data_IF_385852629677
#
_entry.id   IF_385852629677
#
_cell.length_a   1.000
_cell.length_b   1.000
_cell.length_c   1.000
_cell.angle_alpha   90.00
_cell.angle_beta   90.00
_cell.angle_gamma   90.00
#
_symmetry.space_group_name_H-M   'P 1'
#
loop_
_entity.id
_entity.type
_entity.pdbx_description
1 polymer ?
#
# COMPACT_ATOMS: atom_id res chain seq x y z
N UNK A 1 -13.09 -21.24 -61.10
CA UNK A 1 -13.97 -20.80 -59.92
C UNK A 1 -12.81 -21.16 -59.08
N UNK A 2 -12.54 -19.78 -58.43
CA UNK A 2 -11.28 -19.76 -57.72
C UNK A 2 -11.54 -20.41 -56.17
N UNK A 3 -10.84 -21.30 -56.12
CA UNK A 3 -10.50 -21.90 -54.54
C UNK A 3 -10.03 -20.75 -53.93
N UNK A 4 -10.66 -19.52 -53.04
CA UNK A 4 -10.49 -18.96 -52.06
C UNK A 4 -9.84 -19.44 -51.19
N UNK A 5 -8.45 -19.99 -50.62
CA UNK A 5 -7.69 -20.69 -49.85
C UNK A 5 -8.32 -19.65 -48.49
N UNK A 6 -9.38 -20.40 -47.49
CA UNK A 6 -9.47 -19.77 -46.07
C UNK A 6 -7.86 -19.38 -45.75
N UNK A 7 -7.18 -18.47 -46.30
CA UNK A 7 -6.60 -18.02 -45.71
C UNK A 7 -6.28 -17.19 -44.18
N UNK A 8 -7.68 -17.53 -43.28
CA UNK A 8 -7.13 -16.55 -42.18
C UNK A 8 -6.97 -17.73 -40.93
N UNK A 9 -6.56 -17.08 -40.08
CA UNK A 9 -5.64 -17.73 -39.02
C UNK A 9 -6.92 -17.67 -38.24
N UNK A 10 -6.53 -18.98 -37.72
CA UNK A 10 -7.56 -19.35 -36.56
C UNK A 10 -7.04 -19.18 -35.04
N UNK A 11 -7.97 -18.89 -34.16
CA UNK A 11 -7.49 -18.69 -32.98
C UNK A 11 -6.76 -19.31 -32.18
N UNK A 12 -6.66 -20.59 -32.40
CA UNK A 12 -5.79 -21.39 -32.34
C UNK A 12 -3.84 -21.43 -32.96
N UNK A 13 -4.26 -20.72 -34.07
CA UNK A 13 -3.05 -20.44 -35.01
C UNK A 13 -2.36 -19.34 -34.41
N UNK A 14 -3.02 -17.88 -33.91
CA UNK A 14 -2.70 -16.92 -33.75
C UNK A 14 -2.11 -17.01 -32.32
N UNK A 15 -3.42 -17.85 -31.77
CA UNK A 15 -2.41 -17.72 -29.94
C UNK A 15 -0.94 -18.67 -29.93
N UNK A 16 -0.89 -19.32 -30.67
CA UNK A 16 0.51 -20.04 -31.09
C UNK A 16 1.44 -19.03 -31.38
N UNK A 17 0.85 -18.30 -32.93
CA UNK A 17 1.93 -17.29 -33.36
C UNK A 17 2.29 -15.97 -31.92
N UNK A 18 1.47 -15.40 -31.44
CA UNK A 18 2.03 -14.87 -30.44
C UNK A 18 2.72 -15.29 -29.43
N UNK A 19 2.16 -16.48 -28.84
CA UNK A 19 3.02 -17.28 -27.66
C UNK A 19 4.72 -17.47 -27.88
N UNK A 20 5.00 -17.50 -28.83
CA UNK A 20 6.06 -18.04 -29.79
C UNK A 20 7.06 -16.61 -29.90
N UNK A 21 5.96 -15.60 -30.40
CA UNK A 21 6.93 -13.98 -30.32
C UNK A 21 7.37 -13.56 -29.04
N UNK A 22 5.97 -13.57 -28.02
CA UNK A 22 6.36 -13.18 -26.38
C UNK A 22 7.23 -14.25 -26.29
N UNK A 23 7.37 -15.72 -26.04
CA UNK A 23 8.46 -16.82 -25.10
C UNK A 23 9.67 -16.29 -25.78
N UNK A 24 10.26 -15.91 -27.06
CA UNK A 24 11.25 -15.69 -27.91
C UNK A 24 11.78 -13.94 -27.25
N UNK A 25 10.76 -12.89 -27.58
CA UNK A 25 11.45 -11.60 -27.39
C UNK A 25 11.28 -11.13 -25.84
N UNK A 26 10.25 -11.66 -25.36
CA UNK A 26 10.21 -11.05 -23.78
C UNK A 26 10.36 -11.91 -22.03
N UNK A 27 10.38 -13.59 -22.55
CA UNK A 27 10.38 -14.34 -21.96
C UNK A 27 9.54 -15.80 -21.96
N UNK A 28 10.16 -16.55 -20.94
CA UNK A 28 9.34 -17.89 -20.93
C UNK A 28 8.56 -18.03 -19.77
N UNK A 29 8.24 -16.41 -18.66
CA UNK A 29 7.62 -16.57 -17.51
C UNK A 29 6.19 -16.20 -17.98
N UNK A 30 5.94 -15.06 -18.94
CA UNK A 30 4.54 -14.76 -19.59
C UNK A 30 3.95 -15.95 -20.26
N UNK A 31 2.45 -15.58 -20.03
CA UNK A 31 1.26 -16.22 -20.39
C UNK A 31 0.91 -15.24 -21.25
N UNK A 32 -0.75 -16.10 -22.06
CA UNK A 32 -1.75 -15.06 -22.41
C UNK A 32 -2.91 -15.50 -22.02
N UNK A 33 -3.67 -14.40 -21.86
CA UNK A 33 -5.05 -14.85 -21.15
C UNK A 33 -6.05 -15.35 -22.57
N UNK A 34 -7.53 -15.42 -22.37
CA UNK A 34 -7.84 -15.22 -23.64
C UNK A 34 -7.95 -14.34 -24.43
N UNK A 35 -8.19 -14.54 -25.86
CA UNK A 35 -8.26 -13.39 -26.74
C UNK A 35 -9.49 -12.99 -27.18
N UNK A 36 -9.47 -11.91 -28.05
CA UNK A 36 -10.67 -11.16 -28.66
C UNK A 36 -10.51 -11.27 -29.88
N UNK A 37 -11.14 -11.28 -30.90
CA UNK A 37 -11.27 -10.86 -32.61
C UNK A 37 -12.26 -9.87 -32.55
N UNK A 38 -11.30 -8.66 -33.22
CA UNK A 38 -11.46 -7.68 -33.92
C UNK A 38 -12.12 -8.18 -35.53
N UNK A 39 -12.81 -8.12 -36.23
CA UNK A 39 -13.79 -8.19 -37.06
C UNK A 39 -13.50 -7.23 -38.44
N UNK A 40 -13.23 -5.53 -37.51
CA UNK A 40 -12.95 -4.84 -38.32
C UNK A 40 -11.50 -4.46 -39.13
N UNK A 41 -10.56 -5.04 -38.22
CA UNK A 41 -9.79 -4.91 -38.12
C UNK A 41 -8.47 -6.33 -38.69
N UNK A 42 -9.63 -7.28 -38.31
CA UNK A 42 -9.41 -8.68 -38.52
C UNK A 42 -7.80 -9.48 -37.98
N UNK A 43 -7.69 -8.43 -36.66
CA UNK A 43 -7.15 -8.81 -35.79
C UNK A 43 -7.49 -9.62 -34.51
N UNK A 44 -6.66 -10.15 -34.18
CA UNK A 44 -6.44 -11.10 -33.04
C UNK A 44 -5.70 -10.43 -30.99
N UNK A 45 -6.28 -10.29 -30.45
CA UNK A 45 -5.35 -9.62 -29.01
C UNK A 45 -5.68 -10.56 -28.36
N UNK A 46 -4.77 -10.71 -27.76
CA UNK A 46 -4.50 -11.67 -26.66
C UNK A 46 -3.39 -10.39 -25.09
N UNK A 47 -4.25 -10.60 -23.99
CA UNK A 47 -3.21 -9.63 -23.19
C UNK A 47 -2.24 -11.03 -22.52
N UNK A 48 -1.41 -10.52 -22.16
CA UNK A 48 0.17 -10.92 -22.02
C UNK A 48 0.01 -10.42 -20.41
N UNK A 49 -0.02 -11.90 -19.75
CA UNK A 49 -0.43 -11.87 -18.16
C UNK A 49 0.66 -12.54 -17.65
N UNK A 50 1.10 -11.95 -15.98
CA UNK A 50 2.48 -12.61 -15.65
C UNK A 50 1.89 -13.16 -14.35
N UNK A 51 1.79 -14.65 -13.94
CA UNK A 51 1.52 -14.93 -12.37
C UNK A 51 3.07 -15.91 -11.83
N UNK A 52 3.16 -15.14 -10.67
CA UNK A 52 4.18 -15.08 -10.01
C UNK A 52 3.99 -16.41 -9.13
N UNK A 53 4.50 -17.61 -9.22
CA UNK A 53 4.33 -18.37 -8.19
C UNK A 53 4.53 -17.87 -6.61
N UNK A 54 3.69 -18.68 -5.70
CA UNK A 54 3.85 -18.32 -4.14
C UNK A 54 3.74 -19.36 -3.85
N UNK A 55 5.28 -20.08 -3.12
CA UNK A 55 5.35 -21.07 -2.34
C UNK A 55 5.45 -21.31 -1.31
N UNK A 56 4.55 -21.78 -0.10
CA UNK A 56 4.23 -22.03 1.11
C UNK A 56 5.18 -23.33 1.31
N UNK A 57 6.17 -23.01 2.68
CA UNK A 57 6.64 -23.58 3.27
C UNK A 57 6.15 -24.03 4.48
N UNK A 58 6.42 -25.08 5.31
CA UNK A 58 6.31 -26.18 6.30
C UNK A 58 6.76 -24.87 7.50
N UNK A 59 6.23 -25.28 9.08
CA UNK A 59 6.58 -24.59 9.92
C UNK A 59 8.10 -24.22 10.37
N UNK A 60 8.74 -24.90 10.00
CA UNK A 60 10.33 -25.25 10.00
C UNK A 60 10.56 -24.82 8.83
N UNK A 61 10.12 -24.22 7.33
CA UNK A 61 10.70 -23.76 6.27
C UNK A 61 11.58 -24.73 5.46
N UNK A 62 11.53 -25.90 5.83
CA UNK A 62 12.41 -27.24 5.28
C UNK A 62 11.84 -27.70 3.82
N UNK A 63 10.29 -27.65 3.88
CA UNK A 63 9.55 -28.52 2.96
C UNK A 63 8.49 -27.82 2.42
N UNK A 64 8.44 -27.68 1.34
CA UNK A 64 7.39 -26.89 0.46
C UNK A 64 5.85 -27.75 0.69
N UNK A 65 4.84 -27.24 1.63
CA UNK A 65 3.34 -27.38 1.41
C UNK A 65 2.47 -27.25 0.44
N UNK A 66 2.59 -26.34 0.18
CA UNK A 66 1.34 -25.68 -0.75
C UNK A 66 2.30 -24.86 -2.03
N UNK A 67 1.70 -24.70 -3.25
CA UNK A 67 2.02 -23.72 -4.52
C UNK A 67 0.76 -22.94 -4.69
N UNK A 68 0.65 -22.02 -4.75
CA UNK A 68 -0.30 -20.83 -4.80
C UNK A 68 0.09 -20.11 -6.22
N UNK A 69 -0.66 -19.08 -6.84
CA UNK A 69 -0.46 -18.41 -8.17
C UNK A 69 -1.24 -17.34 -7.67
N UNK A 70 0.06 -15.77 -7.53
CA UNK A 70 -0.86 -14.70 -7.17
C UNK A 70 -1.65 -14.71 -8.09
N UNK A 71 -2.73 -13.61 -8.22
CA UNK A 71 -3.51 -12.99 -9.49
C UNK A 71 -2.59 -12.72 -10.69
N UNK A 72 -3.41 -12.49 -11.85
CA UNK A 72 -2.29 -12.44 -13.20
C UNK A 72 -2.34 -10.59 -13.36
N UNK A 73 -0.83 -10.68 -13.43
CA UNK A 73 -0.44 -9.12 -13.56
C UNK A 73 -0.62 -9.34 -15.04
N UNK A 74 -1.47 -8.15 -15.44
CA UNK A 74 -1.13 -7.71 -17.14
C UNK A 74 -0.41 -6.62 -16.85
N UNK A 75 0.65 -7.19 -18.61
CA UNK A 75 1.73 -6.74 -18.46
C UNK A 75 2.16 -5.68 -20.26
N UNK A 76 0.80 -6.08 -20.74
CA UNK A 76 0.81 -5.59 -22.14
C UNK A 76 -0.37 -6.35 -23.10
N UNK A 77 -0.20 -6.39 -24.40
CA UNK A 77 -1.01 -7.08 -25.42
C UNK A 77 -0.91 -7.54 -26.43
N UNK A 78 -0.39 -8.86 -26.98
CA UNK A 78 -0.28 -8.67 -28.29
C UNK A 78 -0.99 -9.14 -29.28
N UNK A 79 -1.19 -8.56 -30.62
CA UNK A 79 -1.68 -8.34 -31.34
C UNK A 79 -1.32 -9.06 -32.78
N UNK A 80 -2.36 -10.07 -33.07
CA UNK A 80 -1.81 -10.68 -34.38
C UNK A 80 -2.80 -10.75 -35.94
N UNK A 81 -2.33 -10.09 -36.58
CA UNK A 81 -3.50 -9.35 -38.09
C UNK A 81 -3.64 -11.20 -38.56
N UNK A 82 -4.83 -11.49 -39.05
CA UNK A 82 -5.44 -12.69 -39.20
C UNK A 82 -5.01 -13.12 -40.61
N UNK A 83 -4.70 -12.26 -41.47
CA UNK A 83 -4.45 -12.32 -42.86
C UNK A 83 -2.31 -12.20 -43.39
N UNK A 84 -2.12 -11.14 -42.84
CA UNK A 84 -0.43 -10.90 -42.92
C UNK A 84 0.21 -12.13 -41.92
N UNK A 85 -0.42 -12.59 -40.78
CA UNK A 85 0.39 -13.83 -39.92
C UNK A 85 1.79 -12.21 -38.78
N UNK A 86 1.34 -11.17 -38.94
CA UNK A 86 2.36 -10.22 -38.26
C UNK A 86 1.78 -10.03 -36.81
N UNK A 87 2.97 -9.90 -36.51
CA UNK A 87 2.32 -10.09 -34.93
C UNK A 87 3.45 -8.87 -34.27
N UNK A 88 2.35 -7.78 -33.61
CA UNK A 88 2.61 -7.04 -32.72
C UNK A 88 2.70 -6.95 -31.08
N UNK A 89 3.45 -6.66 -30.07
CA UNK A 89 3.70 -7.49 -28.92
C UNK A 89 4.78 -6.06 -28.17
N UNK A 90 4.45 -5.77 -27.54
CA UNK A 90 5.23 -4.59 -26.07
C UNK A 90 6.69 -5.08 -26.19
N UNK A 91 7.29 -4.11 -26.54
CA UNK A 91 9.02 -4.18 -26.24
C UNK A 91 9.15 -4.46 -24.27
N UNK A 92 10.18 -5.23 -24.37
CA UNK A 92 10.68 -5.16 -23.06
C UNK A 92 10.79 -4.23 -21.93
N UNK A 93 11.02 -3.06 -22.19
CA UNK A 93 10.78 -1.50 -21.59
C UNK A 93 9.31 -1.49 -21.25
N UNK A 94 8.17 -1.85 -21.89
CA UNK A 94 7.08 -1.49 -21.83
C UNK A 94 6.35 -2.68 -20.64
N UNK A 95 6.96 -3.98 -20.78
CA UNK A 95 6.44 -4.61 -19.89
C UNK A 95 6.97 -4.51 -19.01
N UNK A 96 8.27 -3.90 -18.53
CA UNK A 96 8.76 -3.51 -17.68
C UNK A 96 8.52 -2.47 -16.82
N UNK A 97 8.39 -1.32 -17.69
CA UNK A 97 7.32 -0.40 -17.13
C UNK A 97 5.81 -0.48 -16.25
N UNK A 98 4.95 -1.36 -17.21
CA UNK A 98 4.10 -1.94 -16.08
C UNK A 98 4.26 -2.82 -14.74
N UNK A 99 5.15 -3.65 -14.70
CA UNK A 99 5.86 -4.03 -13.18
C UNK A 99 6.59 -3.30 -12.60
N UNK A 100 7.04 -2.44 -12.96
CA UNK A 100 7.53 -1.31 -11.66
C UNK A 100 6.19 -0.50 -11.38
N UNK A 101 5.09 0.23 -12.32
CA UNK A 101 3.92 0.47 -11.68
C UNK A 101 2.99 -0.52 -10.84
N UNK A 102 3.40 -1.56 -11.20
CA UNK A 102 2.37 -2.81 -10.33
C UNK A 102 3.47 -2.28 -8.99
N UNK A 103 4.12 -2.65 -8.91
CA UNK A 103 4.94 -2.79 -7.56
C UNK A 103 5.22 -1.24 -7.07
N UNK A 104 5.10 -0.28 -7.51
CA UNK A 104 4.46 1.11 -7.08
C UNK A 104 3.46 1.11 -6.22
N UNK A 105 2.40 -0.01 -6.74
CA UNK A 105 0.89 0.76 -6.62
C UNK A 105 0.17 -0.44 -5.28
N UNK A 106 1.67 -1.80 -5.00
CA UNK A 106 1.31 -2.64 -4.34
C UNK A 106 1.73 -2.07 -3.18
N UNK A 107 3.18 -1.29 -3.48
CA UNK A 107 4.16 -0.59 -2.00
C UNK A 107 3.21 0.78 -1.36
N UNK A 108 2.38 1.31 -1.91
CA UNK A 108 1.44 2.70 -1.71
C UNK A 108 0.74 1.73 -1.16
N UNK A 109 -0.22 0.72 -1.46
CA UNK A 109 -1.21 0.06 -1.10
C UNK A 109 -0.78 -0.89 0.61
N UNK A 110 0.34 -1.55 0.50
CA UNK A 110 0.92 -1.86 1.93
C UNK A 110 1.26 -0.46 2.65
N UNK A 111 1.76 0.61 2.49
CA UNK A 111 1.79 1.69 3.32
C UNK A 111 0.49 2.01 3.84
N UNK A 112 -0.41 2.56 2.97
CA UNK A 112 -2.13 2.74 3.18
C UNK A 112 -2.20 1.89 4.58
N UNK A 113 -2.28 0.46 4.43
CA UNK A 113 -2.72 -0.32 4.79
C UNK A 113 -2.18 -0.40 6.64
N UNK A 114 -0.21 -0.21 6.17
CA UNK A 114 -0.03 0.21 7.60
C UNK A 114 -0.29 1.23 8.43
N UNK A 115 -0.30 2.55 7.55
CA UNK A 115 -1.05 4.00 8.51
C UNK A 115 -2.80 3.30 9.15
N UNK A 116 -3.62 2.55 8.28
CA UNK A 116 -4.44 2.67 8.99
C UNK A 116 -4.07 1.58 9.97
N UNK A 117 -3.45 0.49 10.11
CA UNK A 117 -3.43 -0.49 11.20
C UNK A 117 -2.60 0.08 12.12
N UNK A 118 -1.52 0.72 12.33
CA UNK A 118 -0.64 1.64 13.37
C UNK A 118 -0.86 3.09 13.14
N UNK A 119 -1.33 3.83 12.90
CA UNK A 119 -1.95 5.34 12.76
C UNK A 119 -2.14 5.96 14.14
N UNK A 120 -2.01 5.30 15.16
CA UNK A 120 -2.40 5.70 16.64
C UNK A 120 -0.64 5.32 16.97
N UNK A 121 0.12 4.51 16.43
CA UNK A 121 1.52 4.21 17.02
C UNK A 121 2.52 5.16 16.32
N UNK A 122 2.10 5.59 14.45
CA UNK A 122 2.64 6.44 13.34
C UNK A 122 2.93 7.95 14.11
N UNK A 123 1.39 8.24 14.89
CA UNK A 123 1.25 9.68 15.49
C UNK A 123 2.31 9.94 16.25
N UNK A 124 2.79 8.89 17.45
CA UNK A 124 3.90 9.54 18.54
C UNK A 124 5.41 9.62 17.80
N UNK A 125 5.44 9.60 16.31
CA UNK A 125 6.78 9.79 15.59
C UNK A 125 7.36 11.44 15.08
N UNK A 126 8.48 11.98 15.77
CA UNK A 126 8.59 12.82 15.66
C UNK A 126 8.47 13.82 13.70
N UNK A 127 7.77 14.55 13.93
CA UNK A 127 6.96 15.41 12.47
C UNK A 127 8.11 16.51 12.35
N UNK A 128 8.30 16.83 10.71
CA UNK A 128 8.82 18.31 11.10
C UNK A 128 7.72 19.12 10.59
N UNK A 129 7.99 20.18 11.55
CA UNK A 129 6.87 21.58 12.17
C UNK A 129 5.73 21.86 10.98
N UNK A 130 6.95 21.75 9.73
CA UNK A 130 6.22 23.05 8.70
C UNK A 130 5.15 21.96 7.92
N UNK A 131 4.83 20.73 7.84
CA UNK A 131 4.02 19.69 7.26
C UNK A 131 2.88 19.17 7.86
N UNK A 132 2.93 19.18 8.98
CA UNK A 132 1.13 19.22 9.36
C UNK A 132 1.21 20.50 10.87
N UNK A 133 1.78 21.46 10.70
CA UNK A 133 1.61 22.55 11.45
C UNK A 133 -0.06 22.73 10.92
N UNK A 134 -0.77 23.18 10.38
CA UNK A 134 -1.97 23.11 9.84
C UNK A 134 -2.48 22.62 10.99
N UNK A 135 -2.92 21.54 11.04
CA UNK A 135 -3.68 20.40 11.57
C UNK A 135 -3.59 20.04 12.95
N UNK A 136 -2.12 20.83 13.11
CA UNK A 136 -1.82 20.05 15.18
C UNK A 136 -2.17 21.55 15.34
N UNK A 137 -1.84 22.76 14.96
CA UNK A 137 -2.56 24.09 15.25
C UNK A 137 -3.99 24.23 15.75
N UNK A 138 -4.67 23.78 14.52
CA UNK A 138 -6.52 23.54 14.69
C UNK A 138 -6.62 22.40 15.64
N UNK A 139 -5.84 21.54 16.49
CA UNK A 139 -6.48 20.03 17.13
C UNK A 139 -5.62 20.82 18.69
N UNK A 140 -4.67 21.77 18.30
CA UNK A 140 -4.09 22.52 19.84
C UNK A 140 -4.96 23.19 20.27
N UNK A 141 -5.34 23.87 19.55
CA UNK A 141 -6.23 25.34 19.75
C UNK A 141 -7.53 24.63 20.48
N UNK A 142 -8.17 23.70 19.87
CA UNK A 142 -9.46 23.10 20.03
C UNK A 142 -9.29 22.50 21.43
N UNK A 143 -7.72 21.37 21.85
CA UNK A 143 -7.80 21.08 22.83
C UNK A 143 -7.78 21.67 24.13
N UNK A 144 -6.52 22.99 24.11
CA UNK A 144 -6.30 23.87 25.17
C UNK A 144 -7.73 24.78 25.21
N UNK A 145 -8.44 25.09 24.48
CA UNK A 145 -9.35 26.26 24.69
C UNK A 145 -10.77 25.73 24.18
N UNK A 146 -11.03 24.55 23.78
CA UNK A 146 -12.48 24.35 23.54
C UNK A 146 -13.51 24.63 22.19
N UNK A 147 -12.51 25.72 21.64
CA UNK A 147 -13.00 26.12 20.17
C UNK A 147 -11.80 26.90 19.58
N UNK A 148 -12.53 26.93 18.23
CA UNK A 148 -11.88 27.86 17.05
C UNK A 148 -12.61 28.96 16.88
N UNK A 149 -12.73 29.80 16.31
CA UNK A 149 -13.44 30.98 15.78
C UNK A 149 -13.64 30.82 13.72
N UNK A 150 -14.23 30.55 13.43
CA UNK A 150 -14.41 30.32 11.78
C UNK A 150 -13.25 31.76 11.46
N UNK A 151 -13.76 33.00 11.73
CA UNK A 151 -13.18 34.06 11.13
C UNK A 151 -11.45 34.25 11.28
N UNK A 152 -11.05 33.29 12.48
CA UNK A 152 -9.67 33.33 12.95
C UNK A 152 -8.78 32.12 11.66
N UNK A 153 -9.91 31.39 11.53
CA UNK A 153 -9.19 30.15 10.42
C UNK A 153 -9.26 30.73 8.92
N UNK A 154 -10.15 31.59 8.80
CA UNK A 154 -9.96 32.75 7.74
C UNK A 154 -8.79 33.53 7.14
N UNK A 155 -9.23 34.00 8.55
CA UNK A 155 -7.35 35.19 8.77
C UNK A 155 -6.02 34.23 8.22
N UNK A 156 -6.37 33.02 8.97
CA UNK A 156 -4.65 32.60 8.80
C UNK A 156 -4.78 31.60 7.47
N UNK A 157 -5.93 31.03 6.33
CA UNK A 157 -5.89 31.14 5.06
C UNK A 157 -5.27 32.23 3.98
N UNK A 158 -5.78 33.51 5.04
CA UNK A 158 -5.52 34.52 3.93
C UNK A 158 -4.22 35.21 3.72
N UNK A 159 -3.48 34.42 4.29
CA UNK A 159 -1.91 34.84 4.68
C UNK A 159 -0.97 33.93 4.27
N UNK A 160 -1.69 32.77 3.77
CA UNK A 160 -1.17 31.62 3.01
C UNK A 160 -1.37 31.30 1.31
N UNK A 161 -0.91 31.14 0.30
CA UNK A 161 -1.39 31.33 -0.43
C UNK A 161 -2.26 30.21 -1.23
N UNK A 162 -3.19 29.32 -0.32
CA UNK A 162 -4.66 28.27 -0.60
C UNK A 162 -5.60 28.35 0.77
N UNK A 163 -6.58 27.57 0.54
CA UNK A 163 -7.41 26.78 1.95
C UNK A 163 -6.68 25.76 2.25
N UNK A 164 -5.55 25.87 3.30
CA UNK A 164 -4.68 25.20 3.51
C UNK A 164 -5.44 24.25 4.84
N UNK A 165 -5.54 25.51 5.58
CA UNK A 165 -6.83 24.98 7.63
C UNK A 165 -7.67 24.79 6.88
N UNK A 166 -8.94 25.26 5.87
CA UNK A 166 -10.03 25.31 5.66
C UNK A 166 -9.90 23.29 5.68
N UNK A 167 -9.02 22.66 4.38
CA UNK A 167 -8.83 21.41 3.89
C UNK A 167 -9.12 20.62 4.86
N UNK A 168 -8.38 21.08 6.30
CA UNK A 168 -8.40 19.83 7.42
C UNK A 168 -9.52 19.88 7.84
N UNK A 169 -10.59 20.83 8.08
CA UNK A 169 -11.38 21.76 8.90
C UNK A 169 -13.03 20.42 8.97
N UNK A 170 -12.69 20.16 7.14
CA UNK A 170 -13.56 19.31 6.54
C UNK A 170 -13.72 18.25 6.85
N UNK A 171 -12.27 17.39 6.77
CA UNK A 171 -11.57 15.85 7.44
C UNK A 171 -12.01 16.13 9.04
N UNK A 172 -11.38 16.86 9.84
CA UNK A 172 -11.78 16.78 11.29
C UNK A 172 -13.12 16.59 11.54
N UNK A 173 -13.97 17.27 10.83
CA UNK A 173 -15.55 17.78 11.32
C UNK A 173 -16.28 15.97 10.80
N UNK A 174 -15.70 15.43 9.45
CA UNK A 174 -16.44 14.39 9.14
C UNK A 174 -15.65 13.05 10.45
N UNK A 175 -13.96 13.17 10.40
CA UNK A 175 -13.71 12.61 11.90
C UNK A 175 -14.78 12.39 12.64
N UNK A 176 -15.26 13.60 12.81
CA UNK A 176 -15.71 13.73 14.38
C UNK A 176 -14.73 13.81 15.43
N UNK A 177 -13.57 14.32 15.21
CA UNK A 177 -12.72 15.28 16.02
C UNK A 177 -12.93 16.80 16.03
N UNK A 178 -14.03 17.14 14.97
CA UNK A 178 -14.53 18.33 15.14
C UNK A 178 -15.95 18.78 14.71
N UNK A 179 -16.40 19.65 15.62
CA UNK A 179 -17.88 19.82 15.27
C UNK A 179 -17.99 21.22 14.93
N UNK A 180 -19.05 21.29 13.54
CA UNK A 180 -19.42 22.66 13.08
C UNK A 180 -20.38 23.17 13.70
N UNK A 181 -19.77 24.58 14.85
CA UNK A 181 -21.16 25.44 14.94
C UNK A 181 -21.15 26.24 13.36
N UNK A 182 -22.14 27.46 13.81
CA UNK A 182 -22.17 28.44 13.43
C UNK A 182 -21.26 29.71 12.80
N UNK A 183 -20.76 29.92 13.58
CA UNK A 183 -19.39 30.81 14.14
C UNK A 183 -17.90 30.32 14.83
N UNK A 184 -18.01 29.13 15.31
CA UNK A 184 -17.05 28.21 15.96
C UNK A 184 -17.28 26.82 15.36
N UNK A 185 -15.78 26.44 15.26
CA UNK A 185 -15.52 25.20 15.96
C UNK A 185 -15.37 24.53 17.10
N UNK A 186 -15.45 23.03 17.96
CA UNK A 186 -15.52 22.87 19.14
C UNK A 186 -15.20 21.10 18.39
N UNK A 187 -14.49 20.86 19.81
CA UNK A 187 -14.55 19.16 19.87
C UNK A 187 -15.87 18.66 19.74
N UNK A 188 -15.57 17.60 18.48
CA UNK A 188 -16.57 16.33 18.25
C UNK A 188 -16.49 14.88 19.44
N UNK A 189 -17.26 14.64 19.33
CA UNK A 189 -17.31 13.49 20.25
C UNK A 189 -16.10 12.45 19.88
N UNK A 190 -15.49 11.99 19.37
CA UNK A 190 -14.07 11.58 19.34
C UNK A 190 -13.41 12.46 20.03
N UNK A 191 -12.41 13.35 19.99
CA UNK A 191 -11.77 14.63 20.51
C UNK A 191 -12.47 13.99 22.33
N UNK A 192 -13.56 14.80 22.45
CA UNK A 192 -13.99 14.47 23.89
C UNK A 192 -13.89 13.56 24.26
N UNK A 193 -14.23 11.83 23.50
CA UNK A 193 -13.78 10.87 24.37
C UNK A 193 -11.96 10.90 24.43
N UNK A 194 -11.33 11.50 23.44
CA UNK A 194 -9.64 11.36 24.12
C UNK A 194 -9.58 12.22 25.18
N UNK A 195 -9.86 13.42 25.74
CA UNK A 195 -9.78 14.38 26.37
C UNK A 195 -10.61 13.63 28.17
N UNK A 196 -11.33 12.87 27.60
CA UNK A 196 -12.20 12.74 29.24
C UNK A 196 -11.29 11.05 29.74
N UNK A 197 -10.77 9.81 29.18
CA UNK A 197 -10.31 8.72 28.89
C UNK A 197 -8.58 9.17 29.67
N UNK A 198 -8.33 8.10 30.42
CA UNK A 198 -6.97 7.93 30.81
C UNK A 198 -5.93 7.08 29.72
N UNK A 199 -6.82 6.26 29.03
CA UNK A 199 -6.08 5.63 27.85
C UNK A 199 -6.99 5.68 26.29
N UNK A 200 -6.29 5.73 25.34
CA UNK A 200 -6.82 5.93 23.96
C UNK A 200 -6.09 4.87 23.08
N UNK A 201 -6.73 3.84 22.85
CA UNK A 201 -5.84 3.16 21.39
C UNK A 201 -4.50 2.23 22.16
N UNK A 202 -4.62 2.08 22.91
CA UNK A 202 -3.16 1.03 24.04
C UNK A 202 -2.74 2.24 24.38
N UNK A 203 -2.18 3.56 24.40
CA UNK A 203 -1.86 4.93 24.71
C UNK A 203 -2.11 5.46 26.12
N UNK A 204 -1.62 5.75 26.82
CA UNK A 204 -1.75 6.06 28.18
C UNK A 204 -1.81 8.29 27.71
N UNK A 205 -2.94 8.77 28.33
CA UNK A 205 -3.20 10.17 27.90
C UNK A 205 -3.19 10.81 29.37
N UNK A 206 -1.79 11.18 29.51
CA UNK A 206 -1.30 12.41 30.44
C UNK A 206 -1.07 13.63 30.10
N UNK A 207 -1.03 13.60 29.14
CA UNK A 207 -0.51 15.42 28.89
C UNK A 207 -1.81 15.48 27.24
N UNK A 208 -1.60 17.06 26.94
CA UNK A 208 -2.27 17.29 25.76
C UNK A 208 -1.22 16.94 24.89
N UNK A 209 -0.22 16.81 24.54
CA UNK A 209 0.80 16.15 23.94
C UNK A 209 0.17 14.65 23.64
N UNK A 210 -0.38 14.31 24.29
CA UNK A 210 -0.65 12.65 24.12
C UNK A 210 -2.18 12.70 23.79
N UNK A 211 -2.78 13.86 23.87
CA UNK A 211 -4.14 14.02 23.51
C UNK A 211 -4.30 14.60 21.64
N UNK A 212 -3.31 15.08 21.11
CA UNK A 212 -2.96 15.37 20.22
C UNK A 212 -2.41 14.25 19.26
N UNK A 213 -1.32 13.35 19.60
CA UNK A 213 -1.01 12.61 19.13
C UNK A 213 -2.53 11.30 18.78
N UNK A 214 -3.20 10.87 20.00
CA UNK A 214 -4.01 10.41 19.71
C UNK A 214 -5.42 11.14 18.84
N UNK A 215 -5.16 11.88 18.57
CA UNK A 215 -6.26 12.90 17.70
C UNK A 215 -5.33 13.00 16.53
N UNK A 216 -4.23 12.72 16.30
CA UNK A 216 -3.37 13.14 14.43
C UNK A 216 -3.30 10.77 14.56
N UNK A 217 -3.36 10.56 15.49
CA UNK A 217 -3.21 8.87 14.96
C UNK A 217 -4.85 8.28 14.34
N UNK A 218 -5.69 9.05 15.25
CA UNK A 218 -7.42 8.49 14.59
C UNK A 218 -7.08 9.57 12.64
N UNK A 219 -6.63 11.07 12.77
CA UNK A 219 -6.57 11.69 11.14
C UNK A 219 -5.99 10.53 10.76
N UNK A 220 -4.83 9.84 11.45
CA UNK A 220 -4.76 9.14 10.26
C UNK A 220 -4.57 7.97 9.47
N UNK A 221 -5.57 7.00 10.77
CA UNK A 221 -6.48 5.80 10.58
C UNK A 221 -7.67 5.74 9.56
N UNK A 222 -7.57 6.75 9.32
CA UNK A 222 -9.11 7.31 8.65
C UNK A 222 -9.25 7.95 7.56
N UNK A 223 -8.27 9.16 7.51
CA UNK A 223 -8.08 9.63 5.92
C UNK A 223 -6.82 9.11 5.33
N UNK A 224 -6.42 7.87 5.12
CA UNK A 224 -6.14 7.64 4.09
C UNK A 224 -6.27 7.82 2.82
N UNK A 225 -7.37 7.91 2.60
CA UNK A 225 -7.60 9.47 0.94
C UNK A 225 -6.51 10.22 0.61
N UNK A 226 -5.97 11.24 1.56
CA UNK A 226 -4.87 12.14 1.57
C UNK A 226 -4.06 11.50 2.11
N UNK A 227 -3.40 9.64 1.66
CA UNK A 227 -1.93 9.35 2.06
C UNK A 227 -0.66 9.81 1.22
N UNK A 228 -0.74 10.92 0.44
CA UNK A 228 0.36 11.55 -0.21
C UNK A 228 0.44 12.42 0.75
N UNK A 229 -0.07 13.28 1.65
CA UNK A 229 0.22 13.97 2.67
C UNK A 229 0.83 13.66 3.76
N UNK A 230 0.44 12.24 4.07
CA UNK A 230 0.82 11.14 5.17
C UNK A 230 2.49 10.93 4.78
N UNK A 231 2.37 10.53 3.20
CA UNK A 231 3.88 9.60 2.96
C UNK A 231 5.08 10.72 2.97
N UNK A 232 4.57 11.81 2.93
CA UNK A 232 5.18 13.52 2.72
C UNK A 232 6.26 13.44 4.24
N UNK A 233 5.64 12.94 5.39
CA UNK A 233 6.16 12.95 6.67
C UNK A 233 6.42 11.73 6.75
N UNK A 234 6.27 10.63 6.44
CA UNK A 234 6.17 9.67 7.10
C UNK A 234 6.67 8.67 6.87
N UNK A 235 7.62 9.22 5.22
CA UNK A 235 8.07 8.64 4.02
C UNK A 235 8.95 7.86 4.36
N UNK A 236 10.09 7.98 5.05
CA UNK A 236 11.05 6.95 5.40
C UNK A 236 10.65 6.33 5.98
N UNK A 237 9.98 6.35 6.80
CA UNK A 237 9.64 5.38 8.39
C UNK A 237 8.21 4.78 7.17
N UNK A 238 7.28 4.94 6.50
CA UNK A 238 6.75 3.53 5.83
C UNK A 238 7.73 3.22 4.71
N UNK A 239 8.33 3.59 3.85
CA UNK A 239 9.47 2.83 3.17
C UNK A 239 10.53 1.82 4.16
N UNK A 240 10.56 2.03 5.29
CA UNK A 240 10.82 1.05 6.52
C UNK A 240 10.28 -0.16 7.07
N UNK A 241 9.01 0.08 7.33
CA UNK A 241 8.39 -0.42 7.95
C UNK A 241 7.42 -1.29 6.94
N UNK A 242 6.76 -0.27 5.91
CA UNK A 242 6.11 -1.09 4.46
C UNK A 242 6.96 -2.06 3.94
N UNK A 243 8.01 -2.16 3.72
CA UNK A 243 9.30 -3.16 3.11
C UNK A 243 9.28 -4.03 4.32
N UNK A 244 9.34 -3.94 5.62
CA UNK A 244 9.04 -5.18 6.51
C UNK A 244 7.64 -5.86 6.53
N UNK A 245 6.89 -5.09 6.59
CA UNK A 245 5.37 -5.57 6.51
C UNK A 245 5.09 -6.50 5.28
N UNK A 246 5.33 -5.82 4.10
CA UNK A 246 5.15 -6.59 2.97
C UNK A 246 5.95 -7.95 3.06
N UNK A 247 7.08 -8.30 3.66
CA UNK A 247 8.16 -9.44 3.16
C UNK A 247 7.04 -10.38 4.33
N UNK A 248 6.49 -9.34 5.41
CA UNK A 248 5.58 -10.58 6.36
C UNK A 248 4.25 -11.06 5.98
N UNK A 249 3.90 -10.21 4.91
CA UNK A 249 2.63 -10.65 4.21
C UNK A 249 2.98 -11.66 3.46
N UNK A 250 4.01 -11.58 2.08
CA UNK A 250 4.44 -12.25 1.74
C UNK A 250 4.76 -14.08 2.42
N UNK A 251 5.22 -13.74 3.75
CA UNK A 251 5.69 -15.14 4.12
C UNK A 251 4.28 -15.49 4.67
N UNK A 252 3.33 -15.33 5.27
CA UNK A 252 1.94 -15.22 6.14
C UNK A 252 2.65 -15.28 7.47
N UNK A 253 3.77 -14.83 7.97
CA UNK A 253 4.21 -14.28 9.30
C UNK A 253 5.49 -13.58 9.80
N UNK A 254 5.54 -13.14 10.70
CA UNK A 254 6.75 -11.99 11.08
C UNK A 254 8.30 -12.40 11.18
N UNK A 255 8.50 -12.66 9.90
CA UNK A 255 10.41 -12.54 9.55
C UNK A 255 11.34 -11.72 10.98
N UNK A 256 12.25 -12.80 11.25
CA UNK A 256 13.50 -11.71 11.86
C UNK A 256 14.28 -11.35 10.43
N UNK A 257 14.77 -9.83 10.55
CA UNK A 257 15.34 -9.77 9.37
C UNK A 257 16.58 -9.06 9.63
N UNK A 258 18.01 -9.17 8.50
CA UNK A 258 19.07 -8.38 9.32
C UNK A 258 18.89 -6.52 8.84
N UNK A 259 18.91 -5.55 9.46
CA UNK A 259 19.13 -4.01 9.19
C UNK A 259 19.27 -3.79 7.62
N UNK A 260 20.54 -4.56 6.81
CA UNK A 260 20.31 -4.25 5.45
C UNK A 260 19.20 -4.39 4.94
N UNK A 261 18.58 -5.29 5.24
CA UNK A 261 17.35 -6.09 4.20
C UNK A 261 16.42 -4.69 4.42
N UNK A 262 15.95 -3.71 5.46
CA UNK A 262 15.38 -3.07 5.83
C UNK A 262 16.03 -1.54 5.86
N UNK A 263 17.14 -1.62 5.04
CA UNK A 263 17.84 -0.18 4.29
C UNK A 263 17.17 -0.62 2.63
N UNK A 264 16.68 -1.68 2.06
CA UNK A 264 16.28 -1.88 0.68
C UNK A 264 15.43 -1.35 0.53
N UNK A 265 14.82 -1.42 1.28
CA UNK A 265 13.03 0.05 1.65
C UNK A 265 13.45 1.36 1.31
N UNK A 266 14.62 1.34 2.02
CA UNK A 266 14.99 3.50 1.43
C UNK A 266 15.34 3.35 0.62
N UNK A 267 16.43 2.03 -0.14
CA UNK A 267 16.62 2.26 -2.10
C UNK A 267 15.76 1.70 -2.80
N UNK A 268 14.69 0.99 -2.65
CA UNK A 268 13.58 1.13 -3.35
C UNK A 268 13.00 2.26 -3.61
N UNK A 269 12.26 3.03 -2.62
CA UNK A 269 11.44 4.32 -2.27
C UNK A 269 12.30 5.67 -2.73
N UNK A 270 13.75 5.91 -2.45
CA UNK A 270 14.34 6.85 -2.78
C UNK A 270 15.06 6.54 -3.96
N UNK A 271 15.68 7.86 -4.86
CA UNK A 271 16.96 7.71 -5.26
C UNK A 271 17.93 9.06 -5.18
N UNK A 272 19.21 8.91 -5.96
CA UNK A 272 20.21 9.73 -5.88
C UNK A 272 20.55 10.71 -4.62
N UNK A 273 20.84 12.03 -4.06
CA UNK A 273 21.24 12.08 -3.05
C UNK A 273 20.15 12.28 -1.81
N UNK A 274 18.59 12.16 -2.02
CA UNK A 274 17.91 12.13 -1.20
C UNK A 274 18.10 10.47 -0.32
N UNK A 275 18.13 9.38 -1.03
CA UNK A 275 18.42 7.91 -0.64
C UNK A 275 20.18 7.87 0.17
N UNK A 276 20.81 9.09 -0.09
CA UNK A 276 22.00 8.88 0.44
C UNK A 276 21.78 9.88 1.78
N UNK A 277 21.08 10.64 2.08
CA UNK A 277 20.43 11.10 3.25
C UNK A 277 19.82 10.13 3.89
N UNK A 278 18.61 9.86 3.61
CA UNK A 278 17.77 8.83 4.52
C UNK A 278 18.53 7.51 4.60
N UNK A 279 19.14 6.91 3.37
CA UNK A 279 20.12 5.71 4.13
C UNK A 279 20.76 6.59 5.61
N UNK A 280 21.83 7.44 5.65
CA UNK A 280 22.41 8.19 6.68
C UNK A 280 22.11 8.26 7.94
N UNK A 281 20.32 8.49 8.09
CA UNK A 281 19.36 8.85 8.97
C UNK A 281 18.92 7.29 9.30
N UNK A 282 19.25 6.26 8.70
CA UNK A 282 18.56 4.71 9.17
C UNK A 282 18.82 4.82 10.35
N UNK A 283 19.32 4.61 11.07
CA UNK A 283 19.63 4.21 12.65
C UNK A 283 18.35 5.00 13.39
N UNK A 284 18.36 6.83 13.43
CA UNK A 284 16.97 7.65 13.74
C UNK A 284 15.79 6.70 13.39
N UNK A 285 15.69 6.74 12.31
CA UNK A 285 14.29 6.00 11.46
C UNK A 285 14.19 5.02 12.68
N UNK A 286 14.93 3.82 12.87
CA UNK A 286 15.07 2.23 13.29
C UNK A 286 14.56 2.51 14.82
N UNK A 287 15.67 3.28 15.21
CA UNK A 287 15.42 4.14 17.52
C UNK A 287 13.51 4.31 17.06
N UNK A 288 13.39 5.02 16.59
CA UNK A 288 12.00 5.79 16.35
C UNK A 288 11.04 5.07 16.39
N UNK A 289 11.02 4.26 14.80
CA UNK A 289 10.07 2.61 14.79
C UNK A 289 9.75 1.94 15.90
N UNK A 290 10.69 1.39 17.00
CA UNK A 290 10.99 0.93 17.97
C UNK A 290 10.52 1.28 19.39
N UNK A 291 10.54 2.89 19.50
CA UNK A 291 10.00 3.57 20.44
C UNK A 291 8.60 3.51 20.15
N UNK A 292 8.00 3.78 18.74
CA UNK A 292 6.44 3.67 19.11
C UNK A 292 5.86 2.56 18.35
N UNK A 293 6.71 1.44 18.77
CA UNK A 293 6.31 0.04 18.45
C UNK A 293 5.76 -0.64 17.20
N UNK A 294 6.29 -0.27 16.24
CA UNK A 294 5.72 -0.45 14.98
C UNK A 294 6.99 -1.50 14.44
N UNK A 295 8.24 -1.64 14.48
CA UNK A 295 9.44 -3.04 14.72
C UNK A 295 10.03 -3.08 16.09
N UNK A 296 10.58 -4.28 16.46
CA UNK A 296 11.38 -4.32 17.59
C UNK A 296 12.84 -4.89 17.29
N UNK A 297 13.95 -4.30 18.26
CA UNK A 297 15.28 -4.75 18.20
C UNK A 297 14.86 -6.94 18.57
N UNK A 298 15.62 -7.06 17.78
CA UNK A 298 15.97 -8.87 18.81
C UNK A 298 17.32 -9.46 18.58
N UNK A 299 18.47 -9.51 19.08
CA UNK A 299 19.18 -9.94 19.48
C UNK A 299 19.75 -11.20 19.30
N UNK A 300 20.39 -11.75 18.46
CA UNK A 300 20.34 -13.43 18.23
C UNK A 300 22.13 -13.70 17.68
N UNK A 301 22.73 -14.44 18.64
CA UNK A 301 24.22 -14.49 18.35
C UNK A 301 25.38 -13.81 18.59
N UNK A 302 24.51 -12.53 19.14
CA UNK A 302 25.56 -11.23 19.36
C UNK A 302 25.10 -10.14 18.56
N UNK A 303 24.49 -10.36 17.55
CA UNK A 303 23.97 -9.32 16.09
C UNK A 303 22.45 -9.03 16.26
N UNK A 304 22.22 -7.84 16.13
CA UNK A 304 20.92 -7.18 16.42
C UNK A 304 20.41 -7.47 14.58
N UNK A 305 19.18 -7.94 14.99
CA UNK A 305 18.06 -8.27 13.83
C UNK A 305 16.69 -7.06 14.08
N UNK A 306 15.84 -7.37 13.68
CA UNK A 306 14.56 -6.70 13.31
C UNK A 306 12.97 -7.30 12.77
N UNK A 307 12.43 -7.47 14.01
CA UNK A 307 11.09 -8.13 14.41
C UNK A 307 9.58 -7.19 13.87
N UNK A 308 8.69 -7.01 13.62
CA UNK A 308 7.42 -6.58 13.25
C UNK A 308 6.95 -6.65 14.57
N UNK A 309 5.75 -5.86 14.88
CA UNK A 309 4.42 -5.80 16.16
C UNK A 309 3.68 -6.73 15.49
N UNK A 310 3.03 -7.80 16.44
CA UNK A 310 2.02 -9.04 16.49
C UNK A 310 0.60 -8.31 15.88
N UNK A 311 0.79 -7.03 16.23
CA UNK A 311 -0.73 -6.42 16.62
C UNK A 311 -1.05 -5.72 15.14
N UNK A 312 0.22 -4.94 14.88
CA UNK A 312 0.38 -4.43 13.62
C UNK A 312 -0.02 -5.48 12.58
N UNK A 313 0.49 -6.52 12.57
CA UNK A 313 0.62 -7.56 11.33
C UNK A 313 -0.64 -7.99 11.06
N UNK A 314 -1.59 -8.34 12.37
CA UNK A 314 -2.89 -8.51 12.51
C UNK A 314 -3.74 -7.81 11.96
N UNK A 315 -3.35 -6.40 12.52
CA UNK A 315 -4.32 -5.23 12.15
C UNK A 315 -4.44 -5.13 10.57
N UNK A 316 -3.20 -5.31 9.68
CA UNK A 316 -2.47 -5.08 8.58
C UNK A 316 -3.52 -6.36 7.51
N UNK A 317 -3.50 -7.33 8.49
CA UNK A 317 -4.02 -8.67 7.72
C UNK A 317 -5.62 -8.20 7.69
N UNK A 318 -5.89 -7.85 8.55
CA UNK A 318 -7.73 -7.27 8.51
C UNK A 318 -8.36 -6.66 7.88
N UNK A 319 -7.08 -5.37 7.39
CA UNK A 319 -7.49 -4.30 6.49
C UNK A 319 -7.20 -4.67 5.28
N UNK A 320 -5.52 -5.93 4.80
CA UNK A 320 -5.41 -5.71 3.50
C UNK A 320 -6.69 -5.79 2.58
N UNK A 321 -7.77 -6.26 2.97
CA UNK A 321 -8.66 -6.36 1.77
C UNK A 321 -9.49 -5.35 1.14
N UNK A 322 -9.11 -4.18 1.63
CA UNK A 322 -9.41 -3.13 1.27
C UNK A 322 -8.45 -2.40 0.48
N UNK A 323 -7.65 -2.40 0.35
CA UNK A 323 -6.53 -2.17 -0.53
C UNK A 323 -5.67 -3.17 -1.65
N UNK A 324 -7.24 -3.15 -2.57
CA UNK A 324 -6.97 -3.95 -4.05
C UNK A 324 -6.08 -4.86 -4.01
N UNK A 325 -4.25 -4.29 -4.36
CA UNK A 325 -3.11 -4.84 -5.25
C UNK A 325 -2.95 -5.66 -3.66
N UNK A 326 -2.91 -5.21 -2.45
CA UNK A 326 -2.64 -6.19 -0.95
C UNK A 326 -3.75 -7.14 -1.08
N UNK A 327 -5.08 -7.43 -1.47
CA UNK A 327 -5.97 -8.89 -1.22
C UNK A 327 -4.89 -10.13 -2.25
N UNK A 328 -4.62 -9.84 -3.15
CA UNK A 328 -3.49 -10.54 -3.67
C UNK A 328 -2.61 -11.35 -3.10
N UNK A 329 -1.86 -10.52 -2.30
CA UNK A 329 -1.46 -11.44 -0.84
C UNK A 329 -1.85 -12.46 -0.26
N UNK A 330 -3.01 -12.17 0.23
CA UNK A 330 -4.06 -13.04 1.01
C UNK A 330 -5.44 -13.61 0.46
N UNK A 331 -5.34 -13.58 -1.29
CA UNK A 331 -6.04 -14.24 -1.65
C UNK A 331 -6.21 -16.07 -1.32
N UNK A 332 -7.17 -16.46 -0.67
CA UNK A 332 -7.47 -18.04 -0.72
C UNK A 332 -7.93 -18.98 -2.44
N UNK A 333 -6.90 -18.48 -2.68
CA UNK A 333 -7.10 -19.58 -4.32
C UNK A 333 -8.16 -20.35 -4.29
N UNK A 334 -9.55 -20.29 -4.46
CA UNK A 334 -10.51 -20.66 -4.85
C UNK A 334 -10.99 -22.28 -5.00
N UNK A 335 -10.43 -22.80 -3.69
CA UNK A 335 -10.47 -24.23 -3.20
C UNK A 335 -11.27 -24.63 -2.40
N UNK A 336 -11.46 -23.49 -1.66
CA UNK A 336 -12.44 -23.59 -0.27
C UNK A 336 -13.94 -23.04 -0.79
N UNK A 337 -13.99 -22.46 -2.09
CA UNK A 337 -15.63 -22.53 -2.31
C UNK A 337 -16.24 -23.87 -3.19
N UNK A 338 -15.47 -24.86 -2.94
CA UNK A 338 -16.02 -26.05 -3.51
C UNK A 338 -16.10 -27.48 -2.40
N UNK A 339 -15.84 -27.10 -1.29
CA UNK A 339 -16.20 -28.33 -0.24
C UNK A 339 -17.16 -27.73 0.84
N UNK A 340 -18.29 -26.44 0.65
CA UNK A 340 -19.52 -26.36 0.51
C UNK A 340 -20.76 -26.62 -0.42
N UNK A 341 -20.69 -27.21 -1.50
CA UNK A 341 -20.87 -27.99 -2.82
C UNK A 341 -21.33 -29.55 -2.66
N UNK A 342 -21.01 -30.63 -1.87
CA UNK A 342 -20.88 -31.73 -1.47
C UNK A 342 -21.18 -32.24 -0.62
N UNK A 343 -22.08 -31.74 0.46
CA UNK A 343 -23.15 -32.61 1.44
C UNK A 343 -24.90 -32.39 0.94
N UNK A 344 -25.21 -33.38 -0.20
CA UNK A 344 -26.11 -33.46 -0.30
C UNK A 344 -26.05 -35.53 -0.68
N UNK A 345 -26.23 -36.05 0.32
CA UNK A 345 -27.10 -37.37 0.36
C UNK A 345 -27.58 -37.56 1.65
#
# INVERSE_FOLDING_TARGET
MSTQEDTSVDTSEARRLAMEAIRFELGTYLRLDDGEFDEGDLEYTFRIILRSPKLILDADKENAVDLRFLDPIEVGEVTVDAQSKNVDYPTSRQVKKELEKYEEELNAAIQKALVRASGSNLSHLPFPENQYAPLQDILSEVILNGKIATDDLEMMDSYEDGEKYMKYIDSLVELDLLKRGDDVFQSGDILNTIQEKDKFEGHELETHQDELNAALGRYFEHNVGEFKMIKRTLGPYLAIAGFYYRRALELDELPIIKEQELRDGIKAEYSGRERQKKLFKMSRYLVQLEDVGVLESVYQGGERYWAGDDNTFQRLRDTADQFGPVTELFSPSIFEQQTLGGMSD
#
